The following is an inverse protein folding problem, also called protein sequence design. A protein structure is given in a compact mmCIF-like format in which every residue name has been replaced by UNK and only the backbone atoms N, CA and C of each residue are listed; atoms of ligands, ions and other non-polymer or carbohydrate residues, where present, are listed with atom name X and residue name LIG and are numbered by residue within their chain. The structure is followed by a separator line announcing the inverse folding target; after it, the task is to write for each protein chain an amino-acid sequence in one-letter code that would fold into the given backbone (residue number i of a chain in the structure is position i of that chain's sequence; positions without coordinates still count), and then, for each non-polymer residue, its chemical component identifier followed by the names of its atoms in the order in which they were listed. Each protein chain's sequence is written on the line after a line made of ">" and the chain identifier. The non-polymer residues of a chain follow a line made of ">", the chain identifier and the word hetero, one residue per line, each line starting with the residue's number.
data_IF_328881167635
#
_entry.id   IF_328881167635
#
_cell.length_a   1.000
_cell.length_b   1.000
_cell.length_c   1.000
_cell.angle_alpha   90.00
_cell.angle_beta   90.00
_cell.angle_gamma   90.00
#
_symmetry.space_group_name_H-M   'P 1'
#
loop_
_entity.id
_entity.type
_entity.pdbx_description
1 polymer ?
#
# COMPACT_ATOMS: atom_id res chain seq x y z
N UNK A 1 8.48 -35.60 5.49
CA UNK A 1 8.51 -34.39 5.97
C UNK A 1 8.03 -33.86 4.77
N UNK A 2 7.18 -32.46 5.18
CA UNK A 2 6.41 -31.76 4.12
C UNK A 2 4.60 -32.15 4.40
N UNK A 3 3.97 -32.00 5.16
CA UNK A 3 2.78 -32.05 5.57
C UNK A 3 2.14 -30.23 5.04
N UNK A 4 1.88 -30.14 3.58
CA UNK A 4 1.77 -28.76 3.36
C UNK A 4 0.07 -29.10 3.84
N UNK A 5 -0.30 -28.66 4.88
CA UNK A 5 -2.19 -28.21 4.84
C UNK A 5 -2.10 -27.44 3.54
N UNK A 6 -3.59 -27.65 3.21
CA UNK A 6 -4.31 -27.48 1.70
C UNK A 6 -4.24 -25.67 1.86
N UNK A 7 -4.47 -25.64 3.19
CA UNK A 7 -4.62 -23.97 3.58
C UNK A 7 -2.88 -23.09 2.80
N UNK A 8 -2.35 -24.06 3.28
CA UNK A 8 -1.39 -23.48 3.08
C UNK A 8 -0.96 -23.03 1.58
N UNK A 9 -1.01 -23.94 0.40
CA UNK A 9 -1.25 -24.09 -0.67
C UNK A 9 -1.95 -22.88 -1.65
N UNK A 10 -2.75 -22.84 -1.19
CA UNK A 10 -3.83 -21.72 -1.65
C UNK A 10 -3.77 -20.34 -1.07
N UNK A 11 -2.60 -20.38 0.16
CA UNK A 11 -2.27 -18.86 0.15
C UNK A 11 -1.08 -18.84 -0.60
N UNK A 12 -0.18 -19.51 -0.42
CA UNK A 12 1.27 -19.43 -1.81
C UNK A 12 1.02 -19.17 -2.92
N UNK A 13 -0.78 -19.63 -3.57
CA UNK A 13 -1.19 -19.23 -5.06
C UNK A 13 -1.91 -18.12 -4.86
N UNK A 14 -2.64 -17.61 -3.96
CA UNK A 14 -2.91 -15.90 -3.68
C UNK A 14 -1.50 -15.20 -3.72
N UNK A 15 -0.56 -15.57 -2.69
CA UNK A 15 0.69 -14.76 -2.95
C UNK A 15 0.98 -14.51 -4.22
N UNK A 16 1.19 -15.43 -4.87
CA UNK A 16 2.28 -15.68 -6.37
C UNK A 16 0.89 -14.82 -7.20
N UNK A 17 -0.21 -14.83 -7.48
CA UNK A 17 -1.40 -14.29 -8.25
C UNK A 17 -0.90 -12.61 -7.53
N UNK A 18 -0.89 -12.28 -6.48
CA UNK A 18 -1.15 -11.24 -6.06
C UNK A 18 0.09 -10.02 -6.53
N UNK A 19 1.48 -11.40 -6.55
CA UNK A 19 3.04 -10.13 -6.83
C UNK A 19 2.67 -10.51 -8.26
N UNK A 20 2.27 -11.73 -9.24
CA UNK A 20 2.17 -11.28 -10.88
C UNK A 20 1.37 -9.68 -11.07
N UNK A 21 0.02 -9.70 -10.60
CA UNK A 21 -0.89 -8.79 -11.21
C UNK A 21 -0.25 -7.19 -10.26
N UNK A 22 0.66 -7.12 -9.22
CA UNK A 22 1.71 -6.39 -8.91
C UNK A 22 2.76 -5.27 -9.94
N UNK A 23 3.15 -6.76 -10.29
CA UNK A 23 4.24 -6.79 -11.49
C UNK A 23 3.76 -6.38 -12.73
N UNK A 24 2.53 -6.74 -13.23
CA UNK A 24 1.98 -5.88 -14.41
C UNK A 24 1.52 -4.72 -14.61
N UNK A 25 1.03 -4.13 -13.07
CA UNK A 25 0.73 -2.68 -13.10
C UNK A 25 1.88 -1.70 -12.80
N UNK A 26 2.84 -2.73 -12.20
CA UNK A 26 4.23 -2.22 -12.11
C UNK A 26 4.83 -1.78 -13.80
N UNK A 27 4.70 -2.75 -14.73
CA UNK A 27 5.07 -2.78 -16.47
C UNK A 27 4.81 -1.66 -16.42
N UNK A 28 3.08 -1.73 -16.53
CA UNK A 28 2.40 -0.51 -17.22
C UNK A 28 2.70 0.98 -16.59
N UNK A 29 2.80 0.93 -15.65
CA UNK A 29 3.46 2.34 -15.08
C UNK A 29 4.53 2.77 -15.33
N UNK A 30 5.76 2.17 -15.87
CA UNK A 30 7.08 2.16 -16.50
C UNK A 30 6.83 2.49 -18.14
N UNK A 31 5.58 1.66 -19.02
CA UNK A 31 5.59 2.12 -20.07
C UNK A 31 4.82 3.53 -20.37
N UNK A 32 4.03 4.09 -19.16
CA UNK A 32 3.42 5.00 -19.07
C UNK A 32 4.67 6.39 -19.30
N UNK A 33 5.65 5.90 -18.14
CA UNK A 33 7.03 6.83 -18.08
C UNK A 33 7.43 7.23 -18.75
N UNK A 34 8.02 5.56 -19.71
CA UNK A 34 8.96 5.68 -20.55
C UNK A 34 7.98 6.56 -22.02
N UNK A 35 7.08 6.33 -22.44
CA UNK A 35 5.92 6.88 -23.30
C UNK A 35 6.09 8.92 -23.28
N UNK A 36 5.61 9.53 -21.89
CA UNK A 36 5.87 10.55 -21.54
C UNK A 36 7.49 11.10 -21.34
N UNK A 37 8.29 10.26 -20.88
CA UNK A 37 9.44 11.22 -21.69
C UNK A 37 10.13 10.74 -22.70
N UNK A 38 10.03 9.66 -23.47
CA UNK A 38 10.59 10.24 -24.75
C UNK A 38 9.40 11.12 -25.88
N UNK A 39 8.32 11.03 -25.10
CA UNK A 39 7.31 12.64 -25.77
C UNK A 39 7.87 13.91 -25.55
N UNK A 40 8.42 13.92 -24.52
CA UNK A 40 8.69 15.37 -23.53
C UNK A 40 10.39 15.31 -24.91
N UNK A 41 11.00 14.68 -24.69
CA UNK A 41 12.54 14.04 -25.28
C UNK A 41 12.64 14.67 -26.88
N UNK A 42 11.14 13.90 -27.70
CA UNK A 42 11.75 13.69 -29.28
C UNK A 42 10.66 14.43 -29.14
N UNK A 43 9.39 14.69 -29.12
CA UNK A 43 8.02 15.40 -29.81
C UNK A 43 7.71 16.56 -28.93
N UNK A 44 8.41 17.04 -28.27
CA UNK A 44 8.27 17.98 -27.55
C UNK A 44 6.89 18.28 -27.05
N UNK A 45 5.96 17.20 -27.06
CA UNK A 45 4.43 16.28 -26.71
C UNK A 45 4.67 15.44 -24.96
N UNK A 46 4.81 16.20 -24.30
CA UNK A 46 4.34 14.96 -22.81
C UNK A 46 3.35 14.30 -23.30
N UNK A 47 3.22 13.23 -22.69
CA UNK A 47 1.49 12.59 -22.38
C UNK A 47 0.83 12.93 -21.84
N UNK A 48 -0.48 13.50 -22.17
CA UNK A 48 -1.50 14.18 -21.66
C UNK A 48 -2.38 13.19 -20.65
N UNK A 49 -2.04 13.51 -19.36
CA UNK A 49 -3.05 12.47 -17.99
C UNK A 49 -1.89 11.56 -17.45
N UNK A 50 -0.62 11.69 -18.30
CA UNK A 50 0.16 10.27 -17.22
C UNK A 50 0.60 10.63 -15.79
N UNK A 51 0.35 11.67 -15.55
CA UNK A 51 0.35 12.38 -14.27
C UNK A 51 -0.74 11.40 -13.32
N UNK A 52 -2.24 11.47 -13.77
CA UNK A 52 -3.12 10.85 -13.12
C UNK A 52 -3.34 9.27 -13.43
N UNK A 53 -2.71 8.87 -14.68
CA UNK A 53 -2.14 7.06 -15.02
C UNK A 53 -1.29 6.74 -13.92
N UNK A 54 -0.27 7.12 -13.39
CA UNK A 54 0.84 6.40 -12.78
C UNK A 54 0.14 7.03 -11.05
N UNK A 55 -0.58 7.87 -11.09
CA UNK A 55 -1.29 7.21 -9.51
C UNK A 55 -2.46 6.35 -9.05
N UNK A 56 -2.95 6.03 -10.54
CA UNK A 56 -3.97 5.15 -10.55
C UNK A 56 -3.04 4.14 -10.35
N UNK A 57 -1.92 3.75 -11.20
CA UNK A 57 -1.35 2.28 -11.24
C UNK A 57 -0.48 2.43 -9.80
N UNK A 58 0.02 3.25 -9.28
CA UNK A 58 0.75 3.52 -7.73
C UNK A 58 -0.47 2.75 -7.25
N UNK A 59 -1.82 3.66 -6.90
CA UNK A 59 -2.71 2.64 -6.16
C UNK A 59 -2.95 1.29 -6.23
N UNK A 60 -3.04 1.03 -7.25
CA UNK A 60 -3.24 -0.57 -7.85
C UNK A 60 -2.01 -1.12 -7.49
N UNK A 61 -0.66 -1.32 -7.63
CA UNK A 61 0.48 -1.51 -7.00
C UNK A 61 0.43 -1.98 -6.01
N UNK A 62 0.32 -0.91 -4.85
CA UNK A 62 0.27 -1.11 -3.93
C UNK A 62 -0.66 -1.90 -3.24
N UNK A 63 -2.34 -1.93 -3.38
CA UNK A 63 -2.64 -2.83 -3.36
C UNK A 63 -2.88 -4.29 -3.49
N UNK A 64 -2.37 -4.57 -4.74
CA UNK A 64 -1.49 -5.64 -4.95
C UNK A 64 -0.22 -6.40 -4.11
N UNK A 65 0.05 -5.73 -3.92
CA UNK A 65 1.63 -5.86 -3.13
C UNK A 65 0.94 -6.02 -1.58
N UNK A 66 0.24 -5.22 -1.05
CA UNK A 66 -0.51 -5.42 0.60
C UNK A 66 -0.23 -7.07 1.10
N UNK A 67 -1.25 -7.90 0.34
CA UNK A 67 -0.80 -9.10 1.06
C UNK A 67 0.70 -9.90 1.20
N UNK A 68 1.21 -9.92 -0.19
CA UNK A 68 2.80 -9.72 -0.06
C UNK A 68 3.41 -9.12 1.15
N UNK A 69 3.19 -7.91 1.18
CA UNK A 69 4.03 -7.31 2.11
C UNK A 69 3.94 -7.94 3.63
N UNK A 70 1.90 -7.63 3.54
CA UNK A 70 1.87 -8.54 5.11
C UNK A 70 1.90 -9.93 5.75
N UNK A 71 2.42 -10.86 4.53
CA UNK A 71 2.87 -12.58 4.15
C UNK A 71 4.37 -11.86 5.07
N UNK A 72 4.85 -11.09 4.10
CA UNK A 72 6.46 -11.32 4.47
C UNK A 72 6.45 -10.13 5.50
N UNK A 73 5.81 -9.73 5.97
CA UNK A 73 6.01 -9.00 7.48
C UNK A 73 6.30 -9.99 8.57
N UNK A 74 7.09 -11.26 8.80
CA UNK A 74 7.21 -11.98 9.50
C UNK A 74 8.81 -10.54 9.37
N UNK A 75 8.84 -9.77 10.20
CA UNK A 75 9.92 -8.30 10.03
C UNK A 75 10.82 -8.49 9.39
N UNK A 76 11.28 -7.65 8.56
CA UNK A 76 12.82 -7.36 8.45
C UNK A 76 12.97 -6.66 10.02
N UNK A 77 13.47 -7.76 10.86
CA UNK A 77 13.75 -7.54 12.18
C UNK A 77 15.54 -7.47 11.67
N UNK A 78 16.12 -6.69 11.99
CA UNK A 78 17.57 -6.38 12.20
C UNK A 78 18.08 -7.68 13.12
N UNK A 79 18.15 -8.28 12.29
CA UNK A 79 18.85 -10.05 12.66
C UNK A 79 20.04 -10.24 13.17
N UNK A 80 20.87 -8.70 13.36
CA UNK A 80 21.77 -8.58 14.36
C UNK A 80 21.34 -8.04 15.56
N UNK A 81 20.50 -7.47 15.99
CA UNK A 81 20.54 -7.50 17.41
C UNK A 81 19.17 -8.53 17.95
N UNK A 82 18.52 -9.89 17.48
CA UNK A 82 17.68 -10.57 17.57
C UNK A 82 18.57 -11.32 18.76
N UNK A 83 19.65 -11.31 18.36
CA UNK A 83 20.46 -12.66 19.65
C UNK A 83 20.41 -11.62 21.18
N UNK A 84 20.14 -11.04 21.16
CA UNK A 84 20.07 -10.23 22.11
C UNK A 84 19.02 -9.41 22.93
N UNK A 85 18.17 -9.17 22.53
CA UNK A 85 16.75 -8.24 22.69
C UNK A 85 15.52 -9.43 23.45
N UNK A 86 15.11 -9.23 24.31
CA UNK A 86 14.74 -9.76 24.89
C UNK A 86 12.74 -10.05 24.23
N UNK A 87 12.04 -10.93 24.04
CA UNK A 87 10.74 -11.04 22.90
C UNK A 87 9.61 -9.83 23.18
N UNK A 88 9.62 -9.08 24.39
CA UNK A 88 8.52 -8.15 25.12
C UNK A 88 8.93 -6.86 24.64
N UNK A 89 10.42 -6.74 23.93
CA UNK A 89 10.79 -5.38 23.26
C UNK A 89 10.42 -5.86 22.24
N UNK A 90 10.45 -6.74 21.37
CA UNK A 90 10.08 -7.32 19.82
C UNK A 90 8.83 -6.44 19.93
N UNK A 91 7.65 -7.18 20.50
CA UNK A 91 6.39 -6.88 20.83
C UNK A 91 6.28 -5.85 20.98
N UNK A 92 7.33 -5.28 21.29
CA UNK A 92 6.87 -3.59 21.72
C UNK A 92 7.45 -2.33 20.80
N UNK A 93 8.38 -2.78 20.36
CA UNK A 93 8.05 -2.49 19.01
C UNK A 93 7.50 -2.15 17.73
N UNK A 94 7.01 -3.35 17.54
CA UNK A 94 5.80 -4.27 16.44
C UNK A 94 4.68 -3.34 16.83
N UNK A 95 4.14 -3.35 17.97
CA UNK A 95 3.36 -1.96 18.60
C UNK A 95 3.07 -0.96 18.38
N UNK A 96 4.33 -0.14 18.73
CA UNK A 96 4.58 0.85 18.56
C UNK A 96 4.99 1.35 16.57
N UNK A 97 5.62 0.47 16.03
CA UNK A 97 5.42 0.66 14.53
C UNK A 97 3.87 0.49 13.95
N UNK A 98 3.56 -0.42 14.09
CA UNK A 98 1.42 -0.46 14.15
C UNK A 98 1.18 0.86 14.02
N UNK A 99 0.95 1.27 15.42
CA UNK A 99 0.48 2.57 16.18
C UNK A 99 0.45 3.61 15.11
N UNK A 100 2.12 3.85 14.99
CA UNK A 100 2.19 4.77 14.25
C UNK A 100 1.93 4.90 12.77
N UNK A 101 1.92 3.82 12.04
CA UNK A 101 1.64 3.17 10.76
C UNK A 101 0.12 3.57 10.85
N UNK A 102 -0.51 3.01 11.42
CA UNK A 102 -2.21 3.28 11.72
C UNK A 102 -2.47 4.63 11.90
N UNK A 103 -1.34 5.68 12.74
CA UNK A 103 -2.27 6.70 13.28
C UNK A 103 -1.74 7.69 11.54
N UNK A 104 -0.56 7.79 11.13
CA UNK A 104 -0.24 8.32 9.89
C UNK A 104 -0.92 7.96 8.85
N UNK A 105 -1.42 7.26 8.72
CA UNK A 105 -2.61 6.67 7.39
C UNK A 105 -3.94 7.35 7.69
N UNK A 106 -4.38 7.46 8.83
CA UNK A 106 -5.71 7.98 9.60
C UNK A 106 -5.73 9.36 9.31
N UNK A 107 -4.31 9.89 9.64
CA UNK A 107 -4.20 11.94 9.71
C UNK A 107 -4.44 11.90 8.08
N UNK A 108 -4.00 10.94 6.94
CA UNK A 108 -3.65 10.75 5.56
C UNK A 108 -5.08 10.72 5.20
N UNK A 109 -5.66 9.80 5.84
CA UNK A 109 -6.81 9.48 5.00
C UNK A 109 -7.94 10.84 5.26
N UNK A 110 -7.77 11.53 6.49
CA UNK A 110 -9.16 12.50 6.84
C UNK A 110 -8.09 13.50 5.95
N UNK A 111 -7.11 14.12 5.95
CA UNK A 111 -6.67 15.37 5.22
C UNK A 111 -7.29 14.66 3.37
N UNK A 112 -7.06 13.61 2.71
CA UNK A 112 -7.62 13.33 1.86
C UNK A 112 -9.02 13.40 1.61
N UNK A 113 -9.63 13.22 2.88
CA UNK A 113 -11.18 13.14 2.41
C UNK A 113 -11.47 14.92 2.20
N UNK A 114 -10.90 15.94 3.25
CA UNK A 114 -11.03 17.08 3.24
C UNK A 114 -11.01 17.72 1.69
N UNK A 115 -9.63 16.93 1.39
CA UNK A 115 -8.98 18.06 0.31
C UNK A 115 -10.10 17.04 -1.38
N UNK A 116 -10.60 16.20 -1.16
CA UNK A 116 -11.76 15.75 -2.05
C UNK A 116 -12.82 16.36 -2.16
N UNK A 117 -13.36 16.95 -0.93
CA UNK A 117 -14.50 17.97 -0.26
C UNK A 117 -13.99 19.12 -1.00
N UNK A 118 -13.27 19.66 -0.83
CA UNK A 118 -12.89 21.13 -1.24
C UNK A 118 -12.65 20.94 -2.86
N UNK A 119 -11.95 19.67 -3.27
CA UNK A 119 -11.70 19.67 -4.96
C UNK A 119 -13.40 19.49 -5.66
N UNK A 120 -14.48 19.08 -5.09
CA UNK A 120 -15.59 19.05 -4.93
C UNK A 120 -16.61 19.99 -5.40
N UNK A 121 -16.30 21.00 -4.60
CA UNK A 121 -16.99 22.32 -4.02
C UNK A 121 -16.53 23.20 -5.54
N UNK A 122 -15.29 23.22 -5.81
CA UNK A 122 -14.25 24.34 -6.70
C UNK A 122 -14.36 23.64 -8.17
N UNK A 123 -15.39 22.31 -8.12
CA UNK A 123 -14.83 21.96 -9.48
C UNK A 123 -14.01 21.42 -10.33
N UNK A 124 -12.49 21.30 -9.06
CA UNK A 124 -11.74 21.00 -9.93
C UNK A 124 -11.33 19.51 -10.93
N UNK A 125 -10.90 20.35 -11.96
CA UNK A 125 -10.77 18.71 -13.00
C UNK A 125 -9.43 18.81 -13.08
N UNK A 126 -8.85 17.48 -13.60
CA UNK A 126 -7.85 17.04 -14.21
C UNK A 126 -7.35 17.79 -14.91
N UNK A 127 -5.90 19.19 -15.17
CA UNK A 127 -5.84 19.52 -15.87
C UNK A 127 -5.89 19.11 -17.79
N UNK A 128 -5.50 17.78 -18.20
CA UNK A 128 -5.28 17.36 -19.16
C UNK A 128 -6.65 16.44 -19.39
N UNK A 129 -7.20 15.48 -18.21
CA UNK A 129 -8.02 14.60 -19.26
C UNK A 129 -9.40 14.98 -18.69
N UNK A 130 -9.59 16.38 -18.24
CA UNK A 130 -10.73 17.32 -17.94
C UNK A 130 -12.14 16.15 -16.71
N UNK A 131 -11.32 15.48 -16.47
CA UNK A 131 -12.10 14.63 -15.67
C UNK A 131 -12.20 14.85 -14.02
N UNK A 132 -13.36 14.97 -13.13
CA UNK A 132 -13.21 15.24 -12.03
C UNK A 132 -12.54 14.46 -10.58
N UNK A 133 -11.50 15.45 -10.45
CA UNK A 133 -10.57 15.21 -9.44
C UNK A 133 -10.98 14.67 -8.29
N UNK A 134 -12.39 15.05 -7.44
CA UNK A 134 -12.92 14.72 -6.21
C UNK A 134 -13.12 13.18 -6.40
N UNK A 135 -14.11 12.51 -7.18
CA UNK A 135 -13.89 11.32 -6.65
C UNK A 135 -12.23 9.87 -6.87
N UNK A 136 -11.23 10.49 -7.75
CA UNK A 136 -9.82 10.05 -7.57
C UNK A 136 -9.25 10.36 -6.24
N UNK A 137 -9.53 11.10 -5.66
CA UNK A 137 -8.94 11.69 -4.08
C UNK A 137 -9.74 11.07 -3.25
N UNK A 138 -11.09 11.16 -3.68
CA UNK A 138 -12.10 10.03 -2.48
C UNK A 138 -11.62 8.52 -2.49
N UNK A 139 -11.29 8.01 -3.70
CA UNK A 139 -10.52 6.68 -4.22
C UNK A 139 -9.42 6.70 -3.08
N UNK A 140 -8.27 7.46 -3.68
CA UNK A 140 -7.06 7.57 -2.31
C UNK A 140 -7.12 7.31 -0.99
N UNK A 141 -8.17 8.50 -0.70
CA UNK A 141 -8.99 8.68 0.80
C UNK A 141 -9.10 7.17 1.39
N UNK A 142 -10.20 6.80 0.81
CA UNK A 142 -10.64 5.41 1.07
C UNK A 142 -9.78 4.09 1.50
N UNK A 143 -8.58 4.05 0.27
CA UNK A 143 -7.13 3.50 0.58
C UNK A 143 -6.60 3.51 1.57
N UNK A 144 -6.39 4.59 1.70
CA UNK A 144 -5.68 4.84 3.10
C UNK A 144 -6.31 4.52 4.34
N UNK A 145 -7.89 4.95 4.45
CA UNK A 145 -8.71 4.03 5.68
C UNK A 145 -8.67 2.96 5.82
N UNK A 146 -8.36 2.26 4.64
CA UNK A 146 -8.16 0.66 4.72
C UNK A 146 -7.25 0.30 5.18
N UNK A 147 -5.78 0.87 4.66
CA UNK A 147 -4.66 0.70 5.59
C UNK A 147 -4.27 0.85 6.42
N UNK A 148 -4.77 2.15 7.17
CA UNK A 148 -5.29 2.49 8.65
C UNK A 148 -5.72 1.37 9.24
N UNK A 149 -7.38 0.67 8.74
CA UNK A 149 -7.97 -0.38 9.65
C UNK A 149 -7.05 -1.80 9.47
N UNK A 150 -6.42 -2.10 8.71
CA UNK A 150 -5.44 -3.32 8.30
C UNK A 150 -4.08 -3.52 9.94
N UNK A 151 -3.79 -2.12 9.82
CA UNK A 151 -2.41 -1.97 11.23
C UNK A 151 -3.23 -1.76 12.40
N UNK A 152 -4.51 -0.69 12.53
CA UNK A 152 -5.39 -0.92 14.06
C UNK A 152 -5.80 -2.57 13.80
N UNK A 153 -6.10 -3.53 13.08
CA UNK A 153 -6.20 -4.97 13.20
C UNK A 153 -5.12 -5.40 13.61
N UNK A 154 -3.94 -4.85 13.62
CA UNK A 154 -2.29 -5.47 14.01
C UNK A 154 -2.09 -5.44 15.24
N UNK A 155 -2.36 -4.55 15.12
CA UNK A 155 -2.49 -3.41 17.19
C UNK A 155 -3.06 -4.48 17.60
N UNK A 156 -4.61 -4.58 17.61
CA UNK A 156 -5.80 -4.96 18.06
C UNK A 156 -5.24 -6.86 18.26
N UNK A 157 -5.11 -7.24 17.33
CA UNK A 157 -4.11 -8.59 17.10
C UNK A 157 -2.96 -8.86 17.93
N UNK A 158 -1.93 -8.02 18.54
CA UNK A 158 -1.05 -8.03 19.38
C UNK A 158 -1.37 -8.08 20.38
N UNK A 159 -2.42 -6.76 20.83
CA UNK A 159 -3.19 -6.74 22.46
C UNK A 159 -4.29 -7.77 22.75
N UNK A 160 -4.56 -8.34 21.64
CA UNK A 160 -5.93 -9.79 22.46
C UNK A 160 -5.10 -10.92 22.59
N UNK A 161 -3.90 -11.02 22.20
CA UNK A 161 -2.71 -12.27 21.90
C UNK A 161 -1.60 -11.99 22.46
N UNK A 162 -1.51 -11.53 24.11
CA UNK A 162 -0.01 -10.98 24.16
C UNK A 162 0.53 -12.48 24.70
N UNK A 163 0.32 -13.85 24.45
CA UNK A 163 0.97 -15.06 24.21
C UNK A 163 1.56 -15.92 23.03
N UNK A 164 1.84 -15.70 22.15
CA UNK A 164 2.61 -16.54 21.10
C UNK A 164 3.97 -16.62 21.59
N UNK A 165 4.04 -17.26 22.36
CA UNK A 165 5.53 -18.06 22.65
C UNK A 165 5.37 -18.72 21.10
N UNK A 166 6.81 -18.14 20.54
CA UNK A 166 7.32 -19.16 18.59
C UNK A 166 7.93 -19.33 19.38
N UNK A 167 8.03 -21.03 19.21
CA UNK A 167 8.83 -22.56 19.16
C UNK A 167 10.38 -21.56 17.84
#
# INVERSE_FOLDING_TARGET
>A
MINSSPLQRWRDRLTGFSGLVAGVFLLLMMLVTVVDVTGRYFLNAPLPGAFEMTQFLMAAIVYSGLPNVSQRESHITIDLLDSVTPDRLITLRDLAVNALCCSAFAVLSWRLWVLAGEAAEWGDTTQYLGWPLSPIIRFGATLCAVTAVIHLGKVLGILCLPNRSQP
#
